data_IF_399178916349
#
_entry.id   IF_399178916349
#
_cell.length_a   1.000
_cell.length_b   1.000
_cell.length_c   1.000
_cell.angle_alpha   90.00
_cell.angle_beta   90.00
_cell.angle_gamma   90.00
#
_symmetry.space_group_name_H-M   'P 1'
#
loop_
_entity.id
_entity.type
_entity.pdbx_description
1 polymer ?
#
# COMPACT_ATOMS: atom_id res chain seq x y z
N UNK A 1 39.60 -34.49 31.59
CA UNK A 1 40.12 -33.51 31.67
C UNK A 1 39.10 -33.12 30.21
N UNK A 2 37.93 -32.25 30.14
CA UNK A 2 37.23 -31.80 29.14
C UNK A 2 37.97 -31.16 27.83
N UNK A 3 37.43 -31.45 26.85
CA UNK A 3 37.58 -30.46 25.39
C UNK A 3 36.71 -30.14 24.74
N UNK A 4 36.37 -28.53 24.90
CA UNK A 4 34.83 -28.19 24.36
C UNK A 4 35.45 -28.29 22.89
N UNK A 5 33.95 -28.74 22.23
CA UNK A 5 33.61 -28.72 20.71
C UNK A 5 33.18 -27.03 20.56
N UNK A 6 33.90 -26.25 19.87
CA UNK A 6 33.79 -24.96 19.25
C UNK A 6 33.29 -24.80 17.97
N UNK A 7 31.51 -24.38 18.04
CA UNK A 7 31.11 -24.72 17.16
C UNK A 7 30.51 -23.25 16.49
N UNK A 8 31.38 -22.77 15.48
CA UNK A 8 31.30 -21.27 14.88
C UNK A 8 29.45 -21.47 14.31
N UNK A 9 28.77 -20.74 14.58
CA UNK A 9 27.89 -20.88 14.02
C UNK A 9 28.09 -19.44 12.84
N UNK A 10 27.71 -19.42 12.26
CA UNK A 10 27.44 -18.78 10.57
C UNK A 10 26.30 -18.01 10.62
N UNK A 11 26.34 -16.65 11.01
CA UNK A 11 25.27 -16.15 10.84
C UNK A 11 25.04 -15.53 9.34
N UNK A 12 24.08 -16.19 8.69
CA UNK A 12 23.83 -15.68 6.87
C UNK A 12 23.01 -13.78 7.48
N UNK A 13 23.66 -13.31 7.20
CA UNK A 13 23.11 -11.76 6.92
C UNK A 13 21.88 -11.69 5.70
N UNK A 14 20.81 -11.91 5.56
CA UNK A 14 19.72 -11.74 4.18
C UNK A 14 20.17 -9.96 4.23
N UNK A 15 20.46 -10.02 2.94
CA UNK A 15 20.18 -8.01 2.68
C UNK A 15 18.93 -8.47 1.98
N UNK A 16 17.86 -7.25 2.59
CA UNK A 16 16.73 -6.77 1.84
C UNK A 16 16.41 -6.47 0.65
N UNK A 17 16.57 -6.55 -0.28
CA UNK A 17 15.80 -6.22 -1.57
C UNK A 17 14.76 -5.13 -2.15
N UNK A 18 14.60 -4.94 -2.59
CA UNK A 18 13.53 -3.87 -3.93
C UNK A 18 12.47 -4.90 -3.26
N UNK A 19 11.04 -4.30 -3.14
CA UNK A 19 9.97 -5.03 -3.00
C UNK A 19 9.37 -5.94 -4.21
N UNK A 20 9.01 -7.67 -4.74
CA UNK A 20 8.38 -7.56 -6.10
C UNK A 20 7.46 -7.29 -6.61
N UNK A 21 7.80 -6.62 -7.84
CA UNK A 21 6.58 -6.38 -8.82
C UNK A 21 5.25 -7.40 -8.38
N UNK A 22 4.25 -7.01 -7.94
CA UNK A 22 2.81 -8.13 -8.19
C UNK A 22 2.43 -8.37 -9.42
N UNK A 23 2.28 -9.29 -9.94
CA UNK A 23 1.85 -9.63 -11.52
C UNK A 23 1.15 -10.90 -11.10
N UNK A 24 0.72 -11.14 -10.25
CA UNK A 24 -0.47 -12.23 -10.41
C UNK A 24 -1.88 -12.02 -9.32
N UNK A 25 -2.25 -10.63 -9.47
CA UNK A 25 -4.28 -10.19 -9.26
C UNK A 25 -4.56 -11.44 -10.00
N UNK A 26 -5.59 -11.91 -9.01
CA UNK A 26 -7.02 -12.36 -10.16
C UNK A 26 -7.11 -11.58 -10.92
N UNK A 27 -7.44 -12.46 -12.15
CA UNK A 27 -7.84 -12.36 -13.11
C UNK A 27 -9.54 -11.94 -13.42
N UNK A 28 -9.77 -10.71 -14.31
CA UNK A 28 -11.25 -10.70 -14.37
C UNK A 28 -11.91 -10.47 -13.22
N UNK A 29 -11.29 -9.63 -12.23
CA UNK A 29 -12.33 -9.75 -10.58
C UNK A 29 -12.17 -7.58 -10.89
N UNK A 30 -13.38 -7.16 -10.67
CA UNK A 30 -13.06 -5.93 -10.15
C UNK A 30 -13.44 -5.56 -9.08
N UNK A 31 -12.90 -4.65 -8.13
CA UNK A 31 -13.18 -4.02 -6.80
C UNK A 31 -13.66 -2.81 -6.48
N UNK A 32 -14.16 -2.29 -5.90
CA UNK A 32 -15.01 -0.66 -6.19
C UNK A 32 -14.61 -0.38 -4.69
N UNK A 33 -14.14 0.86 -4.36
CA UNK A 33 -14.23 1.57 -3.16
C UNK A 33 -15.15 2.95 -3.67
N UNK A 34 -15.55 2.95 -2.59
CA UNK A 34 -16.68 4.50 -2.67
C UNK A 34 -16.52 5.45 -1.74
N UNK A 35 -15.76 6.94 -2.08
CA UNK A 35 -15.71 7.58 -1.14
C UNK A 35 -16.77 8.51 -1.25
N UNK A 36 -17.47 8.38 0.11
CA UNK A 36 -18.71 9.01 0.44
C UNK A 36 -18.95 10.34 1.34
N UNK A 37 -18.15 10.68 1.72
CA UNK A 37 -18.26 11.51 2.44
C UNK A 37 -19.09 13.30 2.19
N UNK A 38 -19.28 14.35 3.10
CA UNK A 38 -20.04 14.87 3.05
C UNK A 38 -19.47 16.28 1.66
N UNK A 39 -18.57 16.40 1.66
CA UNK A 39 -17.65 17.52 0.60
C UNK A 39 -16.88 16.42 -0.24
N UNK A 40 -16.47 15.35 0.22
CA UNK A 40 -15.81 14.46 -1.06
C UNK A 40 -16.71 13.29 -2.01
N UNK A 41 -16.98 13.19 -3.11
CA UNK A 41 -17.55 12.23 -2.96
C UNK A 41 -17.02 11.49 -4.15
N UNK A 42 -16.92 10.18 -4.65
CA UNK A 42 -16.11 9.24 -5.21
C UNK A 42 -15.70 7.70 -5.35
N UNK A 43 -15.53 6.81 -6.49
CA UNK A 43 -15.60 6.06 -6.79
C UNK A 43 -14.35 5.44 -7.18
N UNK A 44 -13.87 4.68 -6.40
CA UNK A 44 -12.18 3.87 -6.99
C UNK A 44 -11.92 2.62 -7.53
N UNK A 45 -12.29 2.45 -9.06
CA UNK A 45 -12.32 0.95 -9.47
C UNK A 45 -10.65 0.14 -9.71
N UNK A 46 -10.71 -0.99 -9.04
CA UNK A 46 -9.71 -1.80 -9.38
C UNK A 46 -9.85 -2.43 -10.65
N UNK A 47 -9.51 -3.00 -11.27
CA UNK A 47 -9.27 -3.95 -12.36
C UNK A 47 -8.10 -4.35 -12.70
N UNK A 48 -8.07 -6.14 -12.64
CA UNK A 48 -6.81 -6.68 -13.30
C UNK A 48 -7.44 -7.56 -14.23
N UNK A 49 -7.10 -7.23 -15.33
CA UNK A 49 -6.49 -8.15 -16.93
C UNK A 49 -6.15 -8.99 -16.98
N UNK A 50 -4.16 -8.30 -16.84
CA UNK A 50 -3.18 -9.51 -16.67
C UNK A 50 -2.82 -9.63 -15.80
N UNK A 51 -3.32 -9.69 -14.49
CA UNK A 51 -1.80 -10.00 -13.11
C UNK A 51 -1.99 -8.72 -12.95
N UNK A 52 -1.67 -7.56 -13.90
CA UNK A 52 -1.64 -5.96 -13.32
C UNK A 52 -2.72 -5.22 -12.56
N UNK A 53 -2.64 -4.65 -11.78
CA UNK A 53 -4.07 -3.89 -11.80
C UNK A 53 -4.07 -2.48 -12.04
N UNK A 54 -5.03 -2.22 -12.78
CA UNK A 54 -5.52 -0.67 -13.11
C UNK A 54 -6.67 -0.47 -12.15
N UNK A 55 -6.17 0.83 -11.68
CA UNK A 55 -6.52 1.88 -10.99
C UNK A 55 -7.17 2.87 -11.67
N UNK A 56 -8.60 3.20 -11.70
CA UNK A 56 -9.20 4.26 -12.36
C UNK A 56 -10.13 5.22 -11.42
N UNK A 57 -9.71 6.62 -10.85
CA UNK A 57 -10.07 7.24 -10.14
C UNK A 57 -11.12 8.39 -10.98
N UNK A 58 -12.24 8.13 -9.87
CA UNK A 58 -13.15 9.41 -10.16
C UNK A 58 -13.93 10.04 -8.45
N UNK A 59 -13.39 11.34 -8.96
CA UNK A 59 -13.38 12.14 -7.84
C UNK A 59 -13.62 13.45 -7.79
N UNK A 60 -14.73 13.92 -7.16
CA UNK A 60 -15.62 15.42 -7.24
C UNK A 60 -15.64 15.56 -5.44
N UNK A 61 -15.80 17.45 -5.47
CA UNK A 61 -15.98 17.91 -4.37
C UNK A 61 -14.52 18.05 -3.85
N UNK A 62 -13.40 17.93 -4.86
CA UNK A 62 -12.09 18.41 -3.80
C UNK A 62 -11.81 20.09 -3.60
N UNK A 63 -11.08 20.37 -2.52
CA UNK A 63 -10.76 22.22 -2.61
C UNK A 63 -10.36 22.40 -4.02
N UNK A 64 -10.65 23.85 -4.48
CA UNK A 64 -9.99 24.17 -5.43
C UNK A 64 -8.30 25.02 -4.97
N UNK A 65 -8.00 24.71 -3.90
CA UNK A 65 -6.75 25.14 -3.35
C UNK A 65 -6.29 24.14 -2.46
N UNK A 66 -4.61 24.24 -2.14
CA UNK A 66 -4.37 23.17 -1.03
C UNK A 66 -3.88 22.00 -1.51
N UNK A 67 -4.17 21.58 -2.71
CA UNK A 67 -3.69 20.31 -4.03
C UNK A 67 -1.98 20.55 -3.56
N UNK A 68 -1.20 19.61 -4.11
CA UNK A 68 -1.87 18.14 -4.72
C UNK A 68 -2.66 17.40 -3.86
N UNK A 69 -3.51 16.96 -3.93
CA UNK A 69 -4.42 15.83 -3.14
C UNK A 69 -3.76 14.49 -3.40
N UNK A 70 -2.86 13.97 -2.33
CA UNK A 70 -2.37 12.69 -2.46
C UNK A 70 -3.31 11.22 -2.25
N UNK A 71 -3.48 10.21 -2.82
CA UNK A 71 -4.23 9.32 -3.19
C UNK A 71 -3.15 7.84 -2.50
N UNK A 72 -3.66 7.55 -1.75
CA UNK A 72 -3.10 6.20 -0.62
C UNK A 72 -4.25 5.33 -0.45
N UNK A 73 -3.72 3.72 -0.25
CA UNK A 73 -4.65 2.87 0.37
C UNK A 73 -4.08 2.39 1.52
N UNK A 74 -4.68 2.43 2.75
CA UNK A 74 -4.84 2.17 3.85
C UNK A 74 -4.88 0.59 4.43
N UNK A 75 -3.69 -0.13 6.10
CA UNK A 75 -4.10 -0.97 5.82
C UNK A 75 -5.69 -1.59 6.29
N UNK A 76 -6.42 -0.63 6.94
CA UNK A 76 -7.66 -1.31 7.70
C UNK A 76 -8.82 -0.46 6.45
N UNK A 77 -10.02 -1.47 6.31
CA UNK A 77 -11.02 -0.45 5.61
C UNK A 77 -11.84 0.33 6.88
N UNK A 78 -12.22 1.22 6.06
CA UNK A 78 -13.05 2.82 6.85
C UNK A 78 -14.15 1.52 8.12
N UNK A 79 -14.05 1.53 9.03
CA UNK A 79 -14.95 0.92 10.20
C UNK A 79 -16.72 1.37 9.88
N UNK A 80 -17.52 1.00 10.49
CA UNK A 80 -19.34 0.99 9.67
C UNK A 80 -19.33 2.23 10.63
N UNK A 81 -18.75 3.02 11.46
CA UNK A 81 -19.45 4.30 11.70
C UNK A 81 -18.25 5.18 11.42
N UNK A 82 -17.67 4.89 9.84
CA UNK A 82 -17.34 6.08 9.05
C UNK A 82 -16.32 6.92 9.52
N UNK A 83 -15.66 6.33 10.65
CA UNK A 83 -14.46 6.97 11.19
C UNK A 83 -13.40 6.24 10.17
N UNK A 84 -12.51 7.78 9.46
CA UNK A 84 -11.54 7.66 8.24
C UNK A 84 -10.19 7.49 9.17
N UNK A 85 -9.80 8.27 10.20
CA UNK A 85 -8.66 7.63 10.89
C UNK A 85 -8.12 6.75 11.40
N UNK A 86 -9.58 5.70 11.35
CA UNK A 86 -9.25 4.04 12.40
C UNK A 86 -8.64 3.36 11.37
N UNK A 87 -8.62 3.66 9.73
CA UNK A 87 -7.99 2.96 8.59
C UNK A 87 -6.58 2.60 9.05
N UNK A 88 -6.10 3.85 9.95
CA UNK A 88 -4.38 3.86 10.01
C UNK A 88 -3.17 4.11 9.12
N UNK A 89 -2.22 3.90 9.08
CA UNK A 89 -1.27 4.28 7.91
C UNK A 89 -1.15 3.66 6.76
N UNK A 90 -0.79 3.88 5.77
CA UNK A 90 -0.40 3.32 4.50
C UNK A 90 -0.68 1.76 4.20
N UNK A 91 -0.49 1.29 3.63
CA UNK A 91 -0.61 -0.77 3.56
C UNK A 91 0.80 -0.35 2.91
N UNK A 92 1.73 -1.06 3.72
CA UNK A 92 3.00 -0.79 3.66
C UNK A 92 3.36 -2.49 4.02
N UNK A 93 2.82 -3.79 2.74
CA UNK A 93 2.99 -5.31 3.05
C UNK A 93 4.34 -5.13 3.29
N UNK A 94 5.96 -4.73 3.03
CA UNK A 94 7.13 -4.53 2.37
C UNK A 94 7.87 -4.25 3.67
N UNK A 95 6.95 -3.45 4.44
CA UNK A 95 7.64 -2.62 5.61
C UNK A 95 8.85 -1.86 5.35
N UNK A 96 8.18 -1.04 4.00
CA UNK A 96 9.96 -0.34 3.21
C UNK A 96 10.17 1.07 4.44
N UNK A 97 11.42 1.81 4.71
CA UNK A 97 10.98 2.97 5.66
C UNK A 97 10.34 3.75 4.77
N UNK A 98 9.72 4.50 6.74
CA UNK A 98 8.91 5.60 6.08
C UNK A 98 9.39 6.56 5.90
N UNK A 99 10.90 6.91 5.64
CA UNK A 99 11.71 8.10 4.96
C UNK A 99 11.54 7.94 3.87
N UNK A 100 11.41 9.37 3.19
CA UNK A 100 11.57 9.72 2.25
C UNK A 100 10.74 8.65 0.38
N UNK A 101 9.59 8.85 0.61
CA UNK A 101 8.22 8.19 -0.11
C UNK A 101 8.83 9.12 -1.42
N UNK A 102 9.18 10.36 -1.45
CA UNK A 102 9.35 11.41 -2.92
C UNK A 102 10.73 10.87 -3.46
N UNK A 103 11.80 9.99 -3.15
CA UNK A 103 13.13 9.88 -3.25
C UNK A 103 12.76 8.26 -4.41
N UNK A 104 11.61 7.57 -4.29
CA UNK A 104 11.45 6.50 -4.93
C UNK A 104 10.71 7.16 -6.14
N UNK A 105 11.50 6.71 -7.24
CA UNK A 105 11.07 6.82 -8.84
C UNK A 105 9.75 6.69 -9.18
N UNK A 106 8.97 5.78 -8.52
CA UNK A 106 7.98 4.99 -8.77
C UNK A 106 6.60 5.26 -8.01
N UNK A 107 6.91 6.40 -7.42
CA UNK A 107 5.78 6.59 -6.47
C UNK A 107 3.89 7.56 -7.54
N UNK A 108 4.51 7.40 -8.69
CA UNK A 108 3.49 7.93 -9.49
C UNK A 108 3.05 7.48 -10.52
#
# INVERSE_FOLDING_TARGET
SFSHLMISALAAVAFAGEAPENTDSPRNIVAKAHLDNKDVKGVIDFSAKNGTVKVHVDVTGLPDEGGPFYYHIHKSPVPSNGNCEATGTHLNPYNAPLDDCDAFDDDA
#
